data_IF_187913311554
#
_entry.id   IF_187913311554
#
_cell.length_a   1.000
_cell.length_b   1.000
_cell.length_c   1.000
_cell.angle_alpha   90.00
_cell.angle_beta   90.00
_cell.angle_gamma   90.00
#
_symmetry.space_group_name_H-M   'P 1'
#
loop_
_entity.id
_entity.type
_entity.pdbx_description
1 polymer ?
2 non-polymer ?
3 non-polymer ?
4 water ?
#
# COMPACT_ATOMS: atom_id res chain seq x y z
N UNK A 2 -11.13 -32.24 -43.30
CA UNK A 2 -11.06 -31.31 -42.14
C UNK A 2 -11.37 -31.97 -40.82
N UNK A 3 -10.35 -32.03 -39.95
CA UNK A 3 -10.48 -32.66 -38.63
C UNK A 3 -10.52 -31.64 -37.49
N UNK A 4 -9.51 -30.77 -37.44
CA UNK A 4 -9.46 -29.70 -36.45
C UNK A 4 -9.52 -28.33 -37.14
N UNK A 5 -10.34 -27.43 -36.59
CA UNK A 5 -10.62 -26.15 -37.24
C UNK A 5 -9.82 -24.98 -36.66
N UNK A 6 -9.50 -24.03 -37.54
CA UNK A 6 -8.74 -22.83 -37.19
C UNK A 6 -9.47 -21.55 -37.63
N UNK A 7 -9.06 -20.42 -37.08
CA UNK A 7 -9.55 -19.12 -37.52
C UNK A 7 -8.80 -18.66 -38.77
N UNK A 8 -9.46 -17.84 -39.58
CA UNK A 8 -8.86 -17.30 -40.80
C UNK A 8 -8.70 -15.79 -40.65
N UNK A 9 -7.52 -15.28 -40.97
CA UNK A 9 -7.17 -13.91 -40.57
C UNK A 9 -6.76 -12.92 -41.65
N UNK A 10 -5.70 -13.27 -42.39
CA UNK A 10 -4.90 -12.29 -43.12
C UNK A 10 -4.27 -11.26 -42.16
N UNK A 11 -3.87 -10.10 -42.67
CA UNK A 11 -3.06 -9.14 -41.91
C UNK A 11 -3.80 -8.39 -40.81
N UNK A 12 -4.89 -8.98 -40.33
CA UNK A 12 -5.74 -8.39 -39.30
C UNK A 12 -6.72 -9.41 -38.73
N UNK A 13 -7.64 -8.95 -37.89
CA UNK A 13 -8.76 -9.78 -37.45
C UNK A 13 -8.77 -10.17 -35.98
N UNK A 14 -8.07 -9.39 -35.15
CA UNK A 14 -8.02 -9.67 -33.72
C UNK A 14 -9.21 -9.08 -32.99
N UNK A 15 -10.04 -9.96 -32.44
CA UNK A 15 -11.25 -9.56 -31.72
C UNK A 15 -10.97 -9.33 -30.23
N UNK A 16 -11.66 -8.35 -29.62
CA UNK A 16 -11.55 -8.16 -28.17
C UNK A 16 -12.15 -9.32 -27.39
N UNK A 17 -11.38 -9.86 -26.45
CA UNK A 17 -11.82 -10.97 -25.61
C UNK A 17 -12.64 -10.48 -24.41
N UNK A 18 -12.06 -9.57 -23.64
CA UNK A 18 -12.74 -8.99 -22.49
C UNK A 18 -12.99 -7.50 -22.68
N UNK A 19 -13.15 -6.79 -21.57
CA UNK A 19 -13.36 -5.34 -21.59
C UNK A 19 -12.11 -4.57 -22.01
N UNK A 20 -10.94 -5.20 -21.83
CA UNK A 20 -9.68 -4.66 -22.31
C UNK A 20 -9.38 -5.13 -23.73
N UNK A 21 -8.40 -4.49 -24.37
CA UNK A 21 -7.98 -4.87 -25.72
C UNK A 21 -6.48 -5.17 -25.76
N UNK A 22 -5.96 -5.68 -24.64
CA UNK A 22 -4.53 -5.99 -24.51
C UNK A 22 -4.10 -7.25 -25.25
N UNK A 23 -2.81 -7.32 -25.54
CA UNK A 23 -2.23 -8.45 -26.25
C UNK A 23 -0.99 -9.00 -25.55
N UNK A 24 -0.40 -8.19 -24.65
CA UNK A 24 0.87 -8.52 -24.01
C UNK A 24 0.80 -8.62 -22.49
N UNK A 25 1.52 -9.60 -21.95
CA UNK A 25 1.66 -9.81 -20.50
C UNK A 25 2.45 -8.67 -19.84
N UNK A 26 3.50 -8.23 -20.51
CA UNK A 26 4.32 -7.13 -20.02
C UNK A 26 4.76 -6.23 -21.18
N UNK A 27 5.28 -5.06 -20.84
CA UNK A 27 5.78 -4.13 -21.85
C UNK A 27 7.15 -3.61 -21.45
N UNK A 28 8.05 -3.53 -22.43
CA UNK A 28 9.37 -2.95 -22.22
C UNK A 28 9.22 -1.44 -22.21
N UNK A 29 9.56 -0.84 -21.07
CA UNK A 29 9.47 0.59 -20.91
C UNK A 29 10.85 1.22 -21.10
N UNK A 30 10.92 2.38 -21.77
CA UNK A 30 12.19 3.07 -21.99
C UNK A 30 12.85 3.47 -20.68
N UNK A 31 14.17 3.41 -20.66
CA UNK A 31 14.94 3.79 -19.47
C UNK A 31 15.57 5.17 -19.72
N UNK A 32 14.97 6.23 -19.13
CA UNK A 32 15.39 7.62 -19.36
C UNK A 32 16.76 7.94 -18.77
N UNK A 33 17.38 9.00 -19.29
CA UNK A 33 18.73 9.39 -18.88
C UNK A 33 18.83 10.83 -18.36
N UNK A 34 17.93 11.70 -18.83
CA UNK A 34 17.88 13.09 -18.36
C UNK A 34 17.07 13.23 -17.09
N UNK A 35 17.59 14.01 -16.15
CA UNK A 35 16.92 14.24 -14.86
C UNK A 35 15.76 15.23 -15.04
N UNK A 36 16.00 16.26 -15.85
CA UNK A 36 15.03 17.34 -16.07
C UNK A 36 13.85 16.95 -16.98
N UNK A 37 13.98 15.81 -17.66
CA UNK A 37 12.93 15.35 -18.58
C UNK A 37 11.73 14.71 -17.88
N UNK A 38 11.88 14.43 -16.59
CA UNK A 38 10.86 13.70 -15.84
C UNK A 38 10.14 14.58 -14.82
N UNK A 39 8.83 14.62 -14.95
CA UNK A 39 7.95 15.31 -14.01
C UNK A 39 7.32 14.30 -13.06
N UNK A 40 7.63 14.43 -11.78
CA UNK A 40 7.17 13.49 -10.75
C UNK A 40 5.76 13.80 -10.24
N UNK A 41 5.23 14.95 -10.64
CA UNK A 41 3.89 15.37 -10.22
C UNK A 41 2.80 14.52 -10.86
N UNK A 42 2.93 14.23 -12.16
CA UNK A 42 1.90 13.48 -12.86
C UNK A 42 2.15 11.96 -12.88
N UNK A 43 1.10 11.17 -12.62
CA UNK A 43 1.17 9.71 -12.53
C UNK A 43 1.74 9.02 -13.75
N UNK A 44 1.50 9.59 -14.93
CA UNK A 44 1.88 8.98 -16.21
C UNK A 44 3.36 8.63 -16.32
N UNK A 45 4.22 9.44 -15.70
CA UNK A 45 5.67 9.26 -15.77
C UNK A 45 6.21 8.06 -14.97
N UNK A 46 5.31 7.36 -14.28
CA UNK A 46 5.68 6.11 -13.59
C UNK A 46 5.19 4.90 -14.37
N UNK A 47 4.42 5.16 -15.42
CA UNK A 47 3.84 4.11 -16.25
C UNK A 47 4.51 4.02 -17.61
N UNK A 48 5.08 5.12 -18.07
CA UNK A 48 5.79 5.16 -19.35
C UNK A 48 7.29 4.93 -19.18
N UNK A 49 7.80 5.07 -17.96
CA UNK A 49 9.23 5.04 -17.71
C UNK A 49 9.67 3.95 -16.72
N UNK A 50 10.82 3.33 -17.00
CA UNK A 50 11.53 2.52 -16.04
C UNK A 50 12.56 3.43 -15.37
N UNK A 51 12.24 3.88 -14.16
CA UNK A 51 13.03 4.91 -13.47
C UNK A 51 14.31 4.40 -12.83
N UNK A 52 14.71 3.17 -13.16
CA UNK A 52 15.88 2.54 -12.56
C UNK A 52 17.13 3.40 -12.66
N UNK A 53 17.42 3.88 -13.87
CA UNK A 53 18.59 4.73 -14.11
C UNK A 53 18.40 6.16 -13.63
N UNK A 54 17.15 6.63 -13.67
CA UNK A 54 16.80 7.95 -13.14
C UNK A 54 17.16 8.06 -11.66
N UNK A 55 16.73 7.06 -10.90
CA UNK A 55 16.91 7.05 -9.45
C UNK A 55 18.36 6.89 -9.00
N UNK A 56 19.17 6.19 -9.79
CA UNK A 56 20.59 6.02 -9.45
C UNK A 56 21.44 7.22 -9.86
N UNK A 57 20.99 7.95 -10.88
CA UNK A 57 21.61 9.22 -11.25
C UNK A 57 21.38 10.27 -10.15
N UNK A 58 20.20 10.22 -9.54
CA UNK A 58 19.87 11.05 -8.39
C UNK A 58 20.59 10.58 -7.14
N UNK A 59 20.76 9.27 -7.03
CA UNK A 59 21.34 8.68 -5.82
C UNK A 59 22.87 8.80 -5.78
N UNK A 60 23.47 9.21 -6.89
CA UNK A 60 24.93 9.36 -6.95
C UNK A 60 25.40 10.81 -7.11
N UNK A 61 24.65 11.63 -7.85
CA UNK A 61 25.05 13.02 -8.11
C UNK A 61 24.16 14.08 -7.46
N UNK A 62 22.84 13.84 -7.43
CA UNK A 62 21.89 14.81 -6.86
C UNK A 62 21.04 14.21 -5.74
N UNK A 63 21.66 13.87 -4.60
CA UNK A 63 20.94 13.19 -3.52
C UNK A 63 19.76 14.02 -3.04
N UNK A 64 19.98 15.33 -2.89
CA UNK A 64 18.95 16.29 -2.56
C UNK A 64 18.71 17.16 -3.79
N UNK A 65 17.78 16.74 -4.63
CA UNK A 65 17.54 17.39 -5.92
C UNK A 65 16.30 18.28 -5.89
N UNK A 66 16.47 19.52 -6.35
CA UNK A 66 15.36 20.47 -6.42
C UNK A 66 14.52 20.24 -7.67
N UNK A 67 13.34 19.68 -7.47
CA UNK A 67 12.38 19.48 -8.54
C UNK A 67 11.81 20.85 -8.94
N UNK A 68 11.64 21.10 -10.25
CA UNK A 68 11.11 22.39 -10.71
C UNK A 68 9.62 22.55 -10.41
N UNK A 69 9.12 23.80 -10.31
CA UNK A 69 7.69 24.03 -10.12
C UNK A 69 6.87 23.60 -11.33
N UNK A 70 5.77 22.90 -11.09
CA UNK A 70 4.94 22.36 -12.16
C UNK A 70 3.54 22.95 -12.11
N UNK A 71 3.12 23.57 -13.21
CA UNK A 71 1.83 24.25 -13.29
C UNK A 71 1.72 25.29 -12.19
N UNK A 72 0.73 25.13 -11.32
CA UNK A 72 0.65 25.95 -10.11
C UNK A 72 1.78 25.57 -9.16
N UNK A 73 2.29 26.57 -8.45
CA UNK A 73 3.43 26.41 -7.53
C UNK A 73 3.31 25.21 -6.59
N UNK A 74 4.44 24.71 -6.03
CA UNK A 74 5.83 25.08 -6.27
C UNK A 74 6.72 23.89 -6.64
N UNK A 75 8.03 24.11 -6.55
CA UNK A 75 9.02 23.04 -6.64
C UNK A 75 9.23 22.39 -5.28
N UNK A 76 10.00 21.31 -5.26
CA UNK A 76 10.20 20.54 -4.02
C UNK A 76 11.52 19.76 -4.02
N UNK A 77 11.95 19.35 -2.82
CA UNK A 77 13.19 18.59 -2.67
C UNK A 77 12.95 17.09 -2.80
N UNK A 78 13.79 16.46 -3.62
CA UNK A 78 13.70 15.03 -3.86
C UNK A 78 14.86 14.31 -3.17
N UNK A 79 14.52 13.44 -2.23
CA UNK A 79 15.51 12.68 -1.48
C UNK A 79 15.48 11.22 -1.92
N UNK A 80 16.63 10.73 -2.36
CA UNK A 80 16.73 9.43 -3.01
C UNK A 80 17.46 8.34 -2.21
N UNK A 81 18.57 8.73 -1.56
CA UNK A 81 19.42 7.78 -0.81
C UNK A 81 18.74 7.22 0.43
N UNK A 82 18.92 5.91 0.64
CA UNK A 82 18.35 5.19 1.79
C UNK A 82 18.68 5.86 3.13
N UNK A 83 19.96 6.10 3.39
CA UNK A 83 20.42 6.73 4.64
C UNK A 83 19.82 8.12 4.85
N UNK A 84 19.72 8.88 3.76
CA UNK A 84 19.12 10.22 3.77
C UNK A 84 17.62 10.17 4.07
N UNK A 85 16.93 9.21 3.44
CA UNK A 85 15.50 9.02 3.63
C UNK A 85 15.20 8.53 5.05
N UNK A 86 16.00 7.60 5.55
CA UNK A 86 15.90 7.11 6.93
C UNK A 86 16.07 8.24 7.96
N UNK A 87 17.07 9.10 7.73
CA UNK A 87 17.38 10.20 8.64
C UNK A 87 16.28 11.27 8.70
N UNK A 88 15.66 11.54 7.55
CA UNK A 88 14.63 12.58 7.47
C UNK A 88 13.28 12.11 8.00
N UNK A 89 12.99 10.81 7.89
CA UNK A 89 11.81 10.22 8.51
C UNK A 89 11.87 10.33 10.02
N UNK A 90 13.08 10.20 10.57
CA UNK A 90 13.32 10.23 12.01
C UNK A 90 13.06 11.62 12.60
N UNK A 91 13.38 12.66 11.84
CA UNK A 91 13.25 14.04 12.31
C UNK A 91 11.81 14.55 12.17
N UNK A 92 11.10 14.58 13.30
CA UNK A 92 9.76 15.16 13.36
C UNK A 92 9.76 16.51 14.08
N UNK A 93 10.95 16.96 14.46
CA UNK A 93 11.13 18.26 15.10
C UNK A 93 11.42 19.37 14.06
N UNK A 94 12.42 19.14 13.22
CA UNK A 94 12.80 20.12 12.19
C UNK A 94 11.93 19.98 10.93
N UNK A 95 11.30 18.82 10.77
CA UNK A 95 10.33 18.58 9.71
C UNK A 95 8.98 18.23 10.31
N UNK A 96 7.90 18.51 9.59
CA UNK A 96 6.56 18.12 10.04
C UNK A 96 5.71 17.49 8.94
N UNK A 97 4.81 16.61 9.37
CA UNK A 97 3.79 16.05 8.49
C UNK A 97 2.54 16.92 8.54
N UNK A 98 2.52 17.85 9.50
CA UNK A 98 1.33 18.63 9.85
C UNK A 98 0.81 19.59 8.76
N UNK A 99 1.48 19.59 7.61
CA UNK A 99 1.01 20.35 6.45
C UNK A 99 0.85 19.42 5.25
N UNK A 100 0.71 18.13 5.55
CA UNK A 100 0.57 17.09 4.52
C UNK A 100 1.77 16.15 4.48
N UNK A 101 1.53 14.92 4.03
CA UNK A 101 2.62 13.94 3.90
C UNK A 101 2.74 13.28 2.53
N UNK A 102 1.91 13.71 1.59
CA UNK A 102 2.00 13.28 0.19
C UNK A 102 2.04 14.51 -0.73
N UNK A 103 2.52 14.32 -1.96
CA UNK A 103 2.65 15.40 -2.94
C UNK A 103 1.41 16.28 -3.09
N UNK A 104 0.23 15.66 -3.27
CA UNK A 104 -1.00 16.44 -3.48
C UNK A 104 -1.23 17.46 -2.36
N UNK A 105 -1.21 16.99 -1.11
CA UNK A 105 -1.44 17.85 0.04
C UNK A 105 -0.30 18.82 0.30
N UNK A 106 0.94 18.36 0.09
CA UNK A 106 2.10 19.20 0.34
C UNK A 106 2.24 20.34 -0.67
N UNK A 107 1.97 20.05 -1.93
CA UNK A 107 2.00 21.08 -2.97
C UNK A 107 0.77 22.00 -2.95
N UNK A 108 -0.37 21.47 -2.52
CA UNK A 108 -1.58 22.29 -2.35
C UNK A 108 -1.52 23.17 -1.10
N UNK A 109 -0.58 22.85 -0.20
CA UNK A 109 -0.31 23.67 0.96
C UNK A 109 -1.06 23.29 2.22
N UNK A 110 -1.30 21.99 2.41
CA UNK A 110 -1.92 21.51 3.64
C UNK A 110 -2.79 20.28 3.49
N UNK A 111 -3.09 19.65 4.63
CA UNK A 111 -4.05 18.55 4.72
C UNK A 111 -5.17 19.01 5.63
N UNK A 112 -6.41 18.86 5.18
CA UNK A 112 -7.57 19.35 5.93
C UNK A 112 -7.75 18.67 7.30
N UNK A 113 -7.19 17.47 7.45
CA UNK A 113 -7.28 16.73 8.70
C UNK A 113 -6.05 16.91 9.61
N UNK A 114 -5.17 17.83 9.22
CA UNK A 114 -3.93 18.09 9.97
C UNK A 114 -4.19 18.49 11.41
N UNK A 115 -3.32 18.02 12.31
CA UNK A 115 -3.44 18.28 13.73
C UNK A 115 -4.43 17.35 14.42
N UNK A 116 -5.10 16.52 13.62
CA UNK A 116 -6.13 15.61 14.12
C UNK A 116 -5.85 14.17 13.71
N UNK A 117 -5.45 13.99 12.45
CA UNK A 117 -5.22 12.67 11.89
C UNK A 117 -3.75 12.26 12.09
N UNK A 118 -3.54 11.06 12.65
CA UNK A 118 -2.20 10.58 13.03
C UNK A 118 -1.11 10.86 12.02
N UNK A 119 -1.35 10.47 10.77
CA UNK A 119 -0.37 10.63 9.70
C UNK A 119 0.07 12.08 9.51
N UNK A 120 -0.83 13.01 9.82
CA UNK A 120 -0.57 14.44 9.65
C UNK A 120 -0.55 15.21 10.98
N UNK A 121 -0.03 14.57 12.04
CA UNK A 121 0.06 15.20 13.35
C UNK A 121 1.43 14.95 13.98
N UNK A 122 1.98 15.99 14.61
CA UNK A 122 3.27 15.91 15.27
C UNK A 122 3.18 16.36 16.73
N UNK A 123 4.33 16.40 17.42
CA UNK A 123 4.39 16.84 18.80
C UNK A 123 3.64 15.93 19.76
N UNK A 124 3.20 16.51 20.88
CA UNK A 124 2.53 15.77 21.95
C UNK A 124 1.32 14.97 21.47
N UNK A 125 0.50 15.58 20.60
CA UNK A 125 -0.72 14.95 20.10
C UNK A 125 -0.46 13.64 19.35
N UNK A 126 0.62 13.61 18.56
CA UNK A 126 1.02 12.37 17.90
C UNK A 126 1.46 11.32 18.92
N UNK A 127 2.39 11.71 19.80
CA UNK A 127 2.93 10.83 20.83
C UNK A 127 1.81 10.10 21.57
N UNK A 128 0.83 10.87 22.03
CA UNK A 128 -0.31 10.34 22.79
C UNK A 128 -1.22 9.43 22.01
N UNK A 129 -1.48 9.78 20.75
CA UNK A 129 -2.34 8.99 19.89
C UNK A 129 -1.74 7.62 19.60
N UNK A 130 -0.42 7.57 19.42
CA UNK A 130 0.28 6.31 19.17
C UNK A 130 0.31 5.39 20.38
N UNK A 131 0.36 5.98 21.57
CA UNK A 131 0.44 5.22 22.82
C UNK A 131 -0.87 4.52 23.18
N UNK A 132 -1.99 5.21 22.98
CA UNK A 132 -3.31 4.62 23.26
C UNK A 132 -3.61 3.48 22.31
N UNK A 133 -2.97 3.51 21.14
CA UNK A 133 -3.20 2.51 20.10
C UNK A 133 -2.13 1.43 20.05
N UNK A 134 -1.09 1.58 20.88
CA UNK A 134 0.02 0.62 20.94
C UNK A 134 -0.45 -0.79 21.29
N UNK A 135 -1.19 -0.91 22.39
CA UNK A 135 -1.70 -2.21 22.86
C UNK A 135 -2.70 -2.81 21.88
N UNK A 136 -3.41 -1.95 21.16
CA UNK A 136 -4.42 -2.38 20.20
C UNK A 136 -3.80 -2.94 18.91
N UNK A 137 -2.51 -2.67 18.71
CA UNK A 137 -1.80 -3.11 17.50
C UNK A 137 -0.62 -4.04 17.79
N UNK A 138 -0.53 -4.48 19.05
CA UNK A 138 0.49 -5.45 19.44
C UNK A 138 0.15 -6.82 18.87
N UNK A 139 1.18 -7.63 18.56
CA UNK A 139 0.99 -9.02 18.09
C UNK A 139 -0.05 -9.81 18.90
N UNK A 140 0.00 -9.68 20.23
CA UNK A 140 -0.87 -10.44 21.13
C UNK A 140 -2.35 -10.12 20.94
N UNK A 141 -2.66 -8.83 20.82
CA UNK A 141 -4.04 -8.39 20.63
C UNK A 141 -4.50 -8.65 19.20
N UNK A 142 -3.54 -8.68 18.27
CA UNK A 142 -3.86 -8.88 16.86
C UNK A 142 -3.96 -10.34 16.43
N UNK A 143 -3.59 -11.25 17.31
CA UNK A 143 -3.55 -12.69 16.98
C UNK A 143 -4.90 -13.26 16.48
N UNK A 144 -6.02 -12.88 17.13
CA UNK A 144 -7.32 -13.31 16.57
C UNK A 144 -7.61 -12.71 15.19
N UNK A 145 -7.23 -11.45 14.98
CA UNK A 145 -7.38 -10.80 13.68
C UNK A 145 -6.53 -11.51 12.61
N UNK A 146 -5.25 -11.72 12.93
CA UNK A 146 -4.32 -12.41 12.05
C UNK A 146 -4.83 -13.80 11.68
N UNK A 147 -5.32 -14.53 12.68
CA UNK A 147 -5.90 -15.86 12.47
C UNK A 147 -7.09 -15.81 11.51
N UNK A 148 -7.90 -14.76 11.61
CA UNK A 148 -9.04 -14.58 10.72
C UNK A 148 -8.60 -14.17 9.31
N UNK A 149 -7.55 -13.36 9.22
CA UNK A 149 -6.95 -13.00 7.93
C UNK A 149 -6.53 -14.28 7.21
N UNK A 150 -5.89 -15.17 7.96
CA UNK A 150 -5.38 -16.41 7.39
C UNK A 150 -6.49 -17.33 6.88
N UNK A 151 -7.58 -17.43 7.64
CA UNK A 151 -8.75 -18.20 7.21
C UNK A 151 -9.36 -17.63 5.92
N UNK A 152 -9.57 -16.31 5.92
CA UNK A 152 -10.12 -15.62 4.74
C UNK A 152 -9.26 -15.75 3.49
N UNK A 153 -7.95 -15.50 3.63
CA UNK A 153 -7.02 -15.58 2.51
C UNK A 153 -6.96 -17.00 1.91
N UNK A 154 -6.89 -18.01 2.78
CA UNK A 154 -6.83 -19.40 2.31
C UNK A 154 -8.10 -19.80 1.60
N UNK A 155 -9.25 -19.36 2.11
CA UNK A 155 -10.53 -19.61 1.46
C UNK A 155 -10.60 -18.92 0.09
N UNK A 156 -10.17 -17.66 0.03
CA UNK A 156 -10.21 -16.91 -1.22
C UNK A 156 -9.28 -17.45 -2.28
N UNK A 157 -8.11 -17.94 -1.86
CA UNK A 157 -7.13 -18.55 -2.77
C UNK A 157 -7.60 -19.91 -3.27
N UNK A 158 -8.09 -20.76 -2.37
CA UNK A 158 -8.58 -22.10 -2.73
C UNK A 158 -9.71 -21.99 -3.76
N UNK A 159 -10.67 -21.09 -3.52
CA UNK A 159 -11.76 -20.86 -4.45
C UNK A 159 -11.24 -20.35 -5.80
N UNK A 160 -10.24 -19.48 -5.76
CA UNK A 160 -9.59 -18.97 -6.98
C UNK A 160 -8.83 -20.08 -7.70
N UNK A 161 -8.29 -21.03 -6.94
CA UNK A 161 -7.59 -22.18 -7.50
C UNK A 161 -8.55 -23.19 -8.15
N UNK A 162 -9.68 -23.45 -7.49
CA UNK A 162 -10.74 -24.30 -8.06
C UNK A 162 -11.33 -23.68 -9.32
N UNK A 163 -11.47 -22.35 -9.30
CA UNK A 163 -12.01 -21.59 -10.41
C UNK A 163 -11.06 -21.66 -11.62
N UNK A 164 -9.77 -21.63 -11.34
CA UNK A 164 -8.73 -21.66 -12.38
C UNK A 164 -8.54 -20.30 -13.04
N UNK A 165 -9.61 -19.79 -13.64
CA UNK A 165 -9.61 -18.49 -14.32
C UNK A 165 -10.15 -17.41 -13.38
N UNK A 166 -9.30 -16.45 -13.04
CA UNK A 166 -9.73 -15.32 -12.20
C UNK A 166 -8.88 -14.07 -12.39
N UNK A 167 -9.44 -12.93 -11.99
CA UNK A 167 -8.71 -11.67 -11.93
C UNK A 167 -8.26 -11.49 -10.48
N UNK A 168 -6.98 -11.71 -10.24
CA UNK A 168 -6.45 -11.78 -8.88
C UNK A 168 -6.77 -10.57 -8.00
N UNK A 169 -6.81 -9.38 -8.60
CA UNK A 169 -7.07 -8.15 -7.86
C UNK A 169 -8.47 -8.15 -7.22
N UNK A 170 -9.49 -8.39 -8.04
CA UNK A 170 -10.88 -8.29 -7.62
C UNK A 170 -11.37 -9.52 -6.87
N UNK A 171 -10.84 -10.68 -7.21
CA UNK A 171 -11.35 -11.94 -6.69
C UNK A 171 -10.63 -12.38 -5.42
N UNK A 172 -9.39 -11.93 -5.25
CA UNK A 172 -8.62 -12.27 -4.06
C UNK A 172 -8.21 -11.04 -3.28
N UNK A 173 -7.38 -10.18 -3.90
CA UNK A 173 -6.70 -9.08 -3.21
C UNK A 173 -7.62 -8.01 -2.61
N UNK A 174 -8.72 -7.70 -3.29
CA UNK A 174 -9.66 -6.71 -2.77
C UNK A 174 -10.46 -7.22 -1.58
N UNK A 175 -10.40 -8.53 -1.34
CA UNK A 175 -11.32 -9.20 -0.43
C UNK A 175 -10.73 -9.49 0.97
N UNK A 176 -9.54 -8.95 1.25
CA UNK A 176 -8.90 -9.17 2.55
C UNK A 176 -8.78 -7.90 3.43
N UNK A 177 -8.08 -6.86 2.93
CA UNK A 177 -7.59 -5.80 3.81
C UNK A 177 -8.64 -4.90 4.45
N UNK A 178 -9.66 -4.50 3.68
CA UNK A 178 -10.68 -3.58 4.16
C UNK A 178 -11.60 -4.23 5.19
N UNK A 179 -11.95 -5.50 4.95
CA UNK A 179 -12.77 -6.26 5.89
C UNK A 179 -12.02 -6.59 7.19
N UNK A 180 -10.69 -6.68 7.07
CA UNK A 180 -9.82 -6.87 8.24
C UNK A 180 -9.84 -5.66 9.17
N UNK A 181 -9.72 -4.47 8.58
CA UNK A 181 -9.56 -3.24 9.38
C UNK A 181 -10.85 -2.79 10.06
N UNK A 182 -11.99 -3.02 9.40
CA UNK A 182 -13.29 -2.68 9.97
C UNK A 182 -13.67 -3.68 11.06
N UNK A 183 -13.10 -4.88 10.97
CA UNK A 183 -13.22 -5.88 12.02
C UNK A 183 -12.45 -5.40 13.25
N UNK A 184 -11.24 -4.88 13.02
CA UNK A 184 -10.42 -4.29 14.07
C UNK A 184 -11.06 -3.04 14.68
N UNK A 185 -11.73 -2.24 13.85
CA UNK A 185 -12.41 -1.04 14.31
C UNK A 185 -13.63 -1.37 15.16
N UNK A 186 -14.29 -2.48 14.82
CA UNK A 186 -15.44 -2.94 15.57
C UNK A 186 -16.76 -2.57 14.94
N UNK A 187 -16.80 -2.50 13.61
CA UNK A 187 -18.06 -2.33 12.90
C UNK A 187 -18.71 -3.70 12.74
N UNK A 188 -20.05 -3.76 12.89
CA UNK A 188 -20.76 -5.03 12.69
C UNK A 188 -20.67 -5.50 11.23
N UNK A 189 -20.88 -6.79 11.02
CA UNK A 189 -20.76 -7.39 9.69
C UNK A 189 -21.80 -6.87 8.71
N UNK A 190 -23.00 -6.58 9.21
CA UNK A 190 -24.09 -6.04 8.40
C UNK A 190 -23.77 -4.65 7.86
N UNK A 191 -22.95 -3.92 8.62
CA UNK A 191 -22.60 -2.54 8.28
C UNK A 191 -21.42 -2.42 7.33
N UNK A 192 -20.78 -3.55 7.03
CA UNK A 192 -19.60 -3.58 6.16
C UNK A 192 -19.87 -3.10 4.74
N UNK A 193 -20.87 -3.71 4.09
CA UNK A 193 -21.24 -3.34 2.71
C UNK A 193 -21.72 -1.89 2.61
N UNK A 194 -22.33 -1.41 3.70
CA UNK A 194 -22.71 -0.01 3.86
C UNK A 194 -21.48 0.89 3.78
N UNK A 195 -20.40 0.51 4.47
CA UNK A 195 -19.16 1.26 4.46
C UNK A 195 -18.41 1.21 3.13
N UNK A 196 -18.43 0.03 2.50
CA UNK A 196 -17.68 -0.19 1.26
C UNK A 196 -18.19 0.67 0.11
N UNK A 197 -19.51 0.63 -0.12
CA UNK A 197 -20.12 1.44 -1.18
C UNK A 197 -20.10 2.93 -0.85
N UNK A 198 -20.06 3.24 0.44
CA UNK A 198 -20.02 4.64 0.89
C UNK A 198 -18.62 5.24 0.73
N UNK A 199 -17.61 4.38 0.77
CA UNK A 199 -16.22 4.82 0.58
C UNK A 199 -15.83 4.92 -0.89
N UNK A 200 -16.36 4.02 -1.71
CA UNK A 200 -16.07 3.98 -3.15
C UNK A 200 -16.38 5.31 -3.85
N UNK A 201 -17.51 5.91 -3.51
CA UNK A 201 -17.92 7.17 -4.10
C UNK A 201 -17.27 8.36 -3.39
N UNK A 202 -16.91 8.17 -2.12
CA UNK A 202 -16.13 9.16 -1.38
C UNK A 202 -14.75 9.36 -2.00
N UNK A 203 -14.22 8.32 -2.63
CA UNK A 203 -12.90 8.34 -3.26
C UNK A 203 -12.97 8.39 -4.79
N UNK A 204 -14.17 8.61 -5.33
CA UNK A 204 -14.37 8.72 -6.77
C UNK A 204 -13.83 10.05 -7.30
N UNK A 205 -13.44 10.07 -8.57
CA UNK A 205 -12.86 11.25 -9.19
C UNK A 205 -13.69 11.80 -10.34
N UNK A 206 -14.05 10.91 -11.28
CA UNK A 206 -14.63 11.32 -12.56
C UNK A 206 -16.08 10.85 -12.74
N UNK A 207 -16.96 11.75 -13.15
CA UNK A 207 -16.62 13.15 -13.43
C UNK A 207 -17.36 14.09 -12.48
N UNK A 210 -22.02 18.17 -9.92
CA UNK A 210 -22.27 18.14 -8.48
C UNK A 210 -21.64 16.90 -7.82
N UNK A 211 -20.70 16.27 -8.52
CA UNK A 211 -20.01 15.08 -8.04
C UNK A 211 -18.92 15.42 -7.01
N UNK A 212 -18.50 16.68 -7.03
CA UNK A 212 -17.48 17.18 -6.10
C UNK A 212 -17.91 17.07 -4.63
N UNK A 213 -19.18 17.40 -4.37
CA UNK A 213 -19.73 17.36 -3.02
C UNK A 213 -20.37 16.00 -2.70
N UNK A 214 -20.73 15.25 -3.75
CA UNK A 214 -21.20 13.87 -3.60
C UNK A 214 -20.18 13.05 -2.81
N UNK A 215 -18.91 13.29 -3.11
CA UNK A 215 -17.80 12.63 -2.41
C UNK A 215 -17.67 13.12 -0.98
N UNK A 216 -17.93 14.42 -0.76
CA UNK A 216 -17.84 15.00 0.58
C UNK A 216 -18.95 14.48 1.48
N UNK A 217 -20.17 14.37 0.94
CA UNK A 217 -21.30 13.85 1.69
C UNK A 217 -21.11 12.38 2.05
N UNK A 218 -20.54 11.62 1.12
CA UNK A 218 -20.23 10.22 1.34
C UNK A 218 -19.25 10.05 2.49
N UNK A 219 -18.24 10.92 2.54
CA UNK A 219 -17.25 10.92 3.60
C UNK A 219 -17.90 11.33 4.92
N UNK A 220 -18.69 12.39 4.86
CA UNK A 220 -19.46 12.89 6.00
C UNK A 220 -20.28 11.78 6.67
N UNK A 221 -21.01 11.01 5.85
CA UNK A 221 -21.86 9.92 6.35
C UNK A 221 -21.09 8.82 7.08
N UNK A 222 -19.90 8.50 6.58
CA UNK A 222 -19.01 7.53 7.23
C UNK A 222 -18.58 8.06 8.59
N UNK A 223 -18.20 9.34 8.62
CA UNK A 223 -17.75 9.99 9.84
C UNK A 223 -18.88 10.10 10.86
N UNK A 224 -20.09 10.34 10.37
CA UNK A 224 -21.27 10.41 11.23
C UNK A 224 -21.64 9.05 11.80
N UNK A 225 -21.50 8.02 10.96
CA UNK A 225 -21.74 6.64 11.40
C UNK A 225 -20.76 6.23 12.49
N UNK A 226 -19.49 6.56 12.30
CA UNK A 226 -18.46 6.29 13.30
C UNK A 226 -18.73 7.04 14.59
N UNK A 227 -19.29 8.24 14.47
CA UNK A 227 -19.67 9.06 15.62
C UNK A 227 -20.77 8.40 16.43
N UNK A 228 -21.63 7.65 15.74
CA UNK A 228 -22.68 6.90 16.39
C UNK A 228 -22.12 5.68 17.09
N UNK A 229 -21.13 5.03 16.46
CA UNK A 229 -20.39 3.95 17.11
C UNK A 229 -19.55 4.47 18.27
N UNK A 230 -19.07 5.71 18.15
CA UNK A 230 -18.36 6.36 19.24
C UNK A 230 -19.27 6.57 20.45
N UNK A 231 -20.49 7.06 20.20
CA UNK A 231 -21.48 7.27 21.27
C UNK A 231 -21.65 6.03 22.15
N UNK A 232 -21.54 4.85 21.53
CA UNK A 232 -21.63 3.58 22.24
C UNK A 232 -20.32 3.21 22.96
N UNK A 233 -19.52 4.23 23.29
CA UNK A 233 -18.32 4.06 24.10
C UNK A 233 -18.72 3.84 25.55
N UNK A 234 -19.47 4.81 26.07
CA UNK A 234 -20.00 4.79 27.42
C UNK A 234 -20.96 3.61 27.60
N UNK A 235 -21.72 3.32 26.55
CA UNK A 235 -22.71 2.25 26.58
C UNK A 235 -22.03 0.92 26.88
N UNK A 236 -21.03 0.57 26.08
CA UNK A 236 -20.21 -0.62 26.30
C UNK A 236 -18.87 -0.50 25.60
N UNK A 237 -17.77 -0.43 26.39
CA UNK A 237 -16.42 -0.58 25.84
C UNK A 237 -16.24 -1.99 25.28
N UNK A 238 -15.53 -2.11 24.16
CA UNK A 238 -15.51 -3.35 23.38
C UNK A 238 -14.13 -3.81 22.88
N UNK A 239 -13.07 -3.25 23.46
CA UNK A 239 -11.68 -3.63 23.13
C UNK A 239 -11.21 -3.24 21.72
N UNK A 240 -12.16 -2.98 20.81
CA UNK A 240 -11.84 -2.51 19.46
C UNK A 240 -11.32 -1.07 19.47
N UNK A 241 -10.74 -0.66 18.35
CA UNK A 241 -10.07 0.64 18.24
C UNK A 241 -10.98 1.84 18.55
N UNK A 242 -12.20 1.82 18.02
CA UNK A 242 -13.20 2.86 18.29
C UNK A 242 -13.41 3.03 19.80
N UNK A 243 -13.58 1.91 20.50
CA UNK A 243 -13.79 1.89 21.94
C UNK A 243 -12.58 2.43 22.71
N UNK A 244 -11.39 1.93 22.37
CA UNK A 244 -10.14 2.33 23.02
C UNK A 244 -9.89 3.84 22.88
N UNK A 245 -10.14 4.37 21.68
CA UNK A 245 -9.95 5.79 21.40
C UNK A 245 -10.98 6.67 22.09
N UNK A 246 -12.21 6.19 22.16
CA UNK A 246 -13.30 6.96 22.76
C UNK A 246 -13.25 6.97 24.30
N UNK A 247 -12.67 5.94 24.89
CA UNK A 247 -12.61 5.81 26.33
C UNK A 247 -11.26 6.18 26.96
N UNK A 248 -10.29 6.52 26.12
CA UNK A 248 -8.98 6.97 26.59
C UNK A 248 -8.90 8.49 26.57
N UNK A 249 -7.84 9.03 27.15
CA UNK A 249 -7.59 10.47 27.18
C UNK A 249 -6.12 10.83 27.01
N UNK A 250 -5.85 11.88 26.24
CA UNK A 250 -4.49 12.34 25.96
C UNK A 250 -4.46 13.87 25.79
N UNK A 251 -3.63 14.56 26.59
CA UNK A 251 -2.81 13.93 27.64
C UNK A 251 -3.59 13.86 28.95
N UNK A 252 -4.23 14.98 29.31
CA UNK A 252 -5.13 15.02 30.46
C UNK A 252 -6.58 15.08 30.04
N UNK A 253 -6.80 15.48 28.78
CA UNK A 253 -8.15 15.68 28.25
C UNK A 253 -8.60 14.57 27.30
N UNK A 254 -9.90 14.20 27.35
CA UNK A 254 -10.48 13.20 26.43
C UNK A 254 -10.44 13.66 24.98
N UNK A 255 -10.41 12.71 24.06
CA UNK A 255 -10.33 13.02 22.63
C UNK A 255 -11.67 13.46 22.07
N UNK A 256 -11.64 14.46 21.21
CA UNK A 256 -12.84 15.06 20.65
C UNK A 256 -13.44 14.16 19.58
N UNK A 257 -14.76 14.23 19.42
CA UNK A 257 -15.48 13.43 18.44
C UNK A 257 -14.79 13.40 17.08
N UNK A 258 -14.44 14.58 16.57
CA UNK A 258 -13.82 14.71 15.25
C UNK A 258 -12.50 13.93 15.14
N UNK A 259 -11.63 14.06 16.14
CA UNK A 259 -10.32 13.41 16.12
C UNK A 259 -10.45 11.89 16.09
N UNK A 260 -11.18 11.33 17.06
CA UNK A 260 -11.36 9.88 17.16
C UNK A 260 -12.00 9.31 15.89
N UNK A 261 -12.98 10.02 15.37
CA UNK A 261 -13.72 9.60 14.18
C UNK A 261 -12.88 9.76 12.91
N UNK A 262 -12.01 10.77 12.90
CA UNK A 262 -11.19 11.04 11.73
C UNK A 262 -10.09 10.00 11.60
N UNK A 263 -9.53 9.58 12.73
CA UNK A 263 -8.51 8.53 12.75
C UNK A 263 -9.06 7.16 12.37
N UNK A 264 -10.30 6.89 12.77
CA UNK A 264 -11.00 5.68 12.35
C UNK A 264 -11.05 5.61 10.83
N UNK A 265 -11.44 6.72 10.22
CA UNK A 265 -11.49 6.82 8.76
C UNK A 265 -10.10 6.71 8.14
N UNK A 266 -9.09 7.25 8.83
CA UNK A 266 -7.71 7.16 8.36
C UNK A 266 -7.22 5.70 8.35
N UNK A 267 -7.78 4.88 9.23
CA UNK A 267 -7.50 3.46 9.28
C UNK A 267 -8.09 2.69 8.09
N UNK A 268 -9.31 3.04 7.68
CA UNK A 268 -9.92 2.37 6.52
C UNK A 268 -9.29 2.82 5.19
N UNK A 269 -8.78 4.04 5.14
CA UNK A 269 -8.03 4.51 3.99
C UNK A 269 -6.67 3.82 3.88
N UNK A 270 -5.95 3.77 5.00
CA UNK A 270 -4.59 3.25 5.04
C UNK A 270 -4.48 1.73 5.08
N UNK A 271 -5.51 1.08 5.61
CA UNK A 271 -5.50 -0.37 5.76
C UNK A 271 -5.86 -1.13 4.50
N UNK A 272 -6.22 -0.38 3.45
CA UNK A 272 -6.79 -0.97 2.25
C UNK A 272 -5.81 -1.10 1.07
N UNK A 273 -5.69 -0.04 0.27
CA UNK A 273 -5.05 -0.13 -1.05
C UNK A 273 -3.59 -0.59 -1.02
N UNK A 274 -2.87 -0.10 -0.03
CA UNK A 274 -1.44 -0.34 0.07
C UNK A 274 -1.10 -1.81 0.31
N UNK A 275 -1.98 -2.53 1.02
CA UNK A 275 -1.86 -3.97 1.21
C UNK A 275 -2.23 -4.71 -0.08
N UNK A 276 -3.34 -4.28 -0.69
CA UNK A 276 -3.80 -4.85 -1.96
C UNK A 276 -2.69 -4.85 -3.00
N UNK A 277 -2.08 -3.67 -3.20
CA UNK A 277 -1.02 -3.47 -4.16
C UNK A 277 0.16 -4.42 -3.95
N UNK A 278 0.51 -4.64 -2.68
CA UNK A 278 1.58 -5.57 -2.31
C UNK A 278 1.25 -7.01 -2.68
N UNK A 279 0.03 -7.42 -2.41
CA UNK A 279 -0.43 -8.77 -2.66
C UNK A 279 -0.50 -9.05 -4.17
N UNK A 280 -1.03 -8.09 -4.91
CA UNK A 280 -1.09 -8.16 -6.38
C UNK A 280 0.32 -8.21 -6.98
N UNK A 281 1.21 -7.40 -6.43
CA UNK A 281 2.60 -7.34 -6.91
C UNK A 281 3.36 -8.65 -6.74
N UNK A 282 3.17 -9.31 -5.60
CA UNK A 282 3.86 -10.57 -5.30
C UNK A 282 3.57 -11.62 -6.37
N UNK A 283 2.28 -11.80 -6.69
CA UNK A 283 1.83 -12.76 -7.69
C UNK A 283 2.44 -12.49 -9.07
N UNK A 284 2.43 -11.22 -9.48
CA UNK A 284 3.03 -10.82 -10.75
C UNK A 284 4.53 -11.09 -10.74
N UNK A 285 5.19 -10.70 -9.66
CA UNK A 285 6.63 -10.91 -9.51
C UNK A 285 7.03 -12.39 -9.53
N UNK A 286 6.17 -13.27 -9.00
CA UNK A 286 6.45 -14.71 -9.01
C UNK A 286 6.46 -15.30 -10.42
N UNK A 287 5.60 -14.80 -11.29
CA UNK A 287 5.58 -15.22 -12.69
C UNK A 287 6.79 -14.69 -13.46
N UNK A 288 7.41 -13.63 -12.93
CA UNK A 288 8.58 -13.02 -13.55
C UNK A 288 9.85 -13.70 -13.07
N UNK A 289 9.80 -14.22 -11.85
CA UNK A 289 10.94 -14.91 -11.24
C UNK A 289 10.48 -16.28 -10.72
N UNK A 290 10.27 -17.23 -11.66
CA UNK A 290 9.74 -18.55 -11.31
C UNK A 290 10.59 -19.33 -10.31
N UNK A 291 11.91 -19.19 -10.39
CA UNK A 291 12.81 -19.88 -9.46
C UNK A 291 12.53 -19.51 -8.00
N UNK A 292 12.24 -18.23 -7.78
CA UNK A 292 11.85 -17.75 -6.46
C UNK A 292 10.51 -18.34 -6.03
N UNK A 293 9.53 -18.35 -6.94
CA UNK A 293 8.25 -18.98 -6.65
C UNK A 293 8.44 -20.45 -6.28
N UNK A 294 9.27 -21.16 -7.07
CA UNK A 294 9.57 -22.56 -6.82
C UNK A 294 10.19 -22.72 -5.44
N UNK A 295 11.04 -21.78 -5.08
CA UNK A 295 11.73 -21.77 -3.80
C UNK A 295 10.74 -21.62 -2.63
N UNK A 296 9.71 -20.80 -2.84
CA UNK A 296 8.64 -20.61 -1.86
C UNK A 296 7.75 -21.84 -1.76
N UNK A 297 7.31 -22.34 -2.92
CA UNK A 297 6.40 -23.48 -2.99
C UNK A 297 7.04 -24.75 -2.42
N UNK A 298 8.30 -24.98 -2.75
CA UNK A 298 9.00 -26.18 -2.29
C UNK A 298 9.55 -26.07 -0.87
N UNK A 299 9.22 -24.95 -0.20
CA UNK A 299 9.58 -24.74 1.21
C UNK A 299 11.06 -24.61 1.49
N UNK A 300 11.78 -23.93 0.61
CA UNK A 300 13.22 -23.75 0.76
C UNK A 300 13.56 -22.37 1.31
N UNK A 301 12.53 -21.61 1.66
CA UNK A 301 12.67 -20.28 2.26
C UNK A 301 11.47 -20.01 3.18
N UNK A 302 11.73 -19.38 4.33
CA UNK A 302 10.68 -19.10 5.31
C UNK A 302 9.72 -18.04 4.82
N UNK A 303 8.46 -18.15 5.23
CA UNK A 303 7.42 -17.18 4.90
C UNK A 303 7.77 -15.78 5.40
N UNK A 304 8.37 -15.71 6.60
CA UNK A 304 8.79 -14.45 7.19
C UNK A 304 9.77 -13.70 6.29
N UNK A 305 10.84 -14.38 5.89
CA UNK A 305 11.86 -13.84 5.01
C UNK A 305 11.29 -13.46 3.64
N UNK A 306 10.45 -14.34 3.09
CA UNK A 306 9.82 -14.10 1.80
C UNK A 306 8.92 -12.86 1.86
N UNK A 307 8.14 -12.73 2.94
CA UNK A 307 7.25 -11.59 3.15
C UNK A 307 7.99 -10.25 3.05
N UNK A 308 9.15 -10.16 3.69
CA UNK A 308 9.93 -8.93 3.68
C UNK A 308 10.46 -8.59 2.28
N UNK A 309 10.84 -9.62 1.52
CA UNK A 309 11.29 -9.39 0.14
C UNK A 309 10.17 -8.91 -0.78
N UNK A 310 8.98 -9.46 -0.61
CA UNK A 310 7.80 -9.00 -1.34
C UNK A 310 7.52 -7.53 -1.02
N UNK A 311 7.63 -7.18 0.26
CA UNK A 311 7.39 -5.80 0.69
C UNK A 311 8.43 -4.86 0.11
N UNK A 312 9.71 -5.24 0.23
CA UNK A 312 10.81 -4.47 -0.35
C UNK A 312 10.66 -4.31 -1.88
N UNK A 313 10.22 -5.36 -2.55
CA UNK A 313 10.03 -5.32 -4.00
C UNK A 313 8.90 -4.39 -4.41
N UNK A 314 7.71 -4.62 -3.86
CA UNK A 314 6.52 -3.85 -4.23
C UNK A 314 6.65 -2.35 -3.93
N UNK A 315 6.97 -2.02 -2.68
CA UNK A 315 7.08 -0.63 -2.21
C UNK A 315 5.93 0.21 -2.78
N UNK A 316 4.69 -0.12 -2.36
CA UNK A 316 3.48 0.44 -2.96
C UNK A 316 3.40 1.95 -2.80
N UNK A 317 3.82 2.46 -1.64
CA UNK A 317 3.89 3.89 -1.41
C UNK A 317 5.26 4.41 -1.85
N UNK A 318 5.36 4.83 -3.11
CA UNK A 318 6.61 5.31 -3.71
C UNK A 318 7.29 6.41 -2.91
N UNK A 319 6.49 7.36 -2.43
CA UNK A 319 7.03 8.46 -1.65
C UNK A 319 6.13 8.83 -0.48
N UNK A 320 6.75 9.38 0.56
CA UNK A 320 6.06 10.18 1.56
C UNK A 320 6.89 11.43 1.81
N UNK A 321 6.23 12.51 2.19
CA UNK A 321 6.88 13.80 2.30
C UNK A 321 6.65 14.54 3.61
N UNK A 322 7.44 15.59 3.80
CA UNK A 322 7.33 16.47 4.95
C UNK A 322 7.51 17.92 4.51
N UNK A 323 7.23 18.85 5.43
CA UNK A 323 7.53 20.26 5.23
C UNK A 323 8.46 20.73 6.34
N UNK A 324 9.42 21.59 5.99
CA UNK A 324 10.45 22.05 6.92
C UNK A 324 9.98 23.23 7.76
N UNK A 325 10.10 23.09 9.09
CA UNK A 325 9.75 24.18 10.01
C UNK A 325 10.95 25.13 10.19
N UNK A 326 12.09 24.57 10.56
CA UNK A 326 13.33 25.34 10.67
C UNK A 326 14.28 24.94 9.56
N UNK A 327 15.25 25.82 9.27
CA UNK A 327 16.23 25.61 8.21
C UNK A 327 17.18 24.45 8.52
N UNK A 328 17.50 23.67 7.49
CA UNK A 328 18.42 22.53 7.62
C UNK A 328 19.50 22.56 6.55
N UNK A 329 20.63 21.90 6.84
CA UNK A 329 21.74 21.81 5.90
C UNK A 329 22.13 20.37 5.61
N UNK A 330 21.69 19.86 4.45
CA UNK A 330 22.01 18.51 4.01
C UNK A 330 22.85 18.53 2.73
N UNK A 331 23.95 17.77 2.76
CA UNK A 331 24.92 17.68 1.65
C UNK A 331 25.44 19.03 1.16
N UNK A 332 25.64 19.97 2.09
CA UNK A 332 26.15 21.30 1.78
C UNK A 332 25.08 22.27 1.30
N UNK A 333 23.93 21.74 0.91
CA UNK A 333 22.81 22.54 0.40
C UNK A 333 21.87 22.95 1.53
N UNK A 334 21.11 24.02 1.29
CA UNK A 334 20.23 24.59 2.31
C UNK A 334 18.76 24.25 2.04
N UNK A 335 18.08 23.74 3.06
CA UNK A 335 16.64 23.47 2.98
C UNK A 335 15.89 24.49 3.85
N UNK A 336 15.28 25.47 3.18
CA UNK A 336 14.61 26.58 3.86
C UNK A 336 13.25 26.18 4.43
N UNK A 337 12.71 27.02 5.31
CA UNK A 337 11.38 26.83 5.87
C UNK A 337 10.31 27.00 4.79
N UNK A 338 9.29 26.15 4.84
CA UNK A 338 8.21 26.17 3.84
C UNK A 338 8.42 25.18 2.72
N UNK A 339 9.68 24.75 2.55
CA UNK A 339 10.04 23.80 1.49
C UNK A 339 9.50 22.40 1.76
N UNK A 340 8.85 21.83 0.75
CA UNK A 340 8.36 20.47 0.82
C UNK A 340 9.44 19.49 0.38
N UNK A 341 9.71 18.49 1.24
CA UNK A 341 10.61 17.41 0.91
C UNK A 341 9.82 16.14 0.64
N UNK A 342 10.25 15.37 -0.36
CA UNK A 342 9.64 14.08 -0.64
C UNK A 342 10.70 13.00 -0.52
N UNK A 343 10.42 12.00 0.31
CA UNK A 343 11.34 10.91 0.57
C UNK A 343 10.87 9.71 -0.24
N UNK A 344 11.74 9.20 -1.11
CA UNK A 344 11.34 8.22 -2.11
C UNK A 344 11.72 6.79 -1.76
N UNK A 345 10.77 6.09 -1.17
CA UNK A 345 10.99 4.74 -0.64
C UNK A 345 11.38 3.75 -1.72
N UNK A 346 10.78 3.91 -2.91
CA UNK A 346 11.02 3.02 -4.04
C UNK A 346 12.46 3.10 -4.58
N UNK A 347 13.08 4.27 -4.43
CA UNK A 347 14.48 4.45 -4.75
C UNK A 347 15.36 3.96 -3.62
N UNK A 348 14.88 4.13 -2.39
CA UNK A 348 15.59 3.71 -1.19
C UNK A 348 15.69 2.20 -1.09
N UNK A 349 14.63 1.49 -1.49
CA UNK A 349 14.63 0.03 -1.52
C UNK A 349 15.31 -0.54 -2.76
N UNK A 350 15.96 0.34 -3.52
CA UNK A 350 16.75 -0.06 -4.68
C UNK A 350 18.18 0.50 -4.59
N UNK A 351 18.54 0.97 -3.41
CA UNK A 351 19.88 1.52 -3.17
C UNK A 351 20.92 0.41 -3.04
N UNK A 352 21.88 0.41 -3.96
CA UNK A 352 22.98 -0.57 -3.96
C UNK A 352 23.93 -0.34 -2.79
N UNK A 353 23.69 0.71 -2.03
CA UNK A 353 24.50 1.04 -0.86
C UNK A 353 24.12 0.18 0.34
N UNK A 354 22.90 -0.35 0.32
CA UNK A 354 22.37 -1.12 1.44
C UNK A 354 21.95 -2.52 1.00
N UNK A 355 21.29 -2.59 -0.15
CA UNK A 355 20.82 -3.87 -0.70
C UNK A 355 21.74 -4.40 -1.80
N UNK A 356 22.59 -5.36 -1.45
CA UNK A 356 23.45 -6.06 -2.41
C UNK A 356 22.59 -6.64 -3.53
N UNK A 357 22.95 -6.32 -4.78
CA UNK A 357 22.16 -6.66 -5.97
C UNK A 357 20.70 -6.23 -5.79
N UNK A 358 20.43 -4.92 -5.92
CA UNK A 358 19.11 -4.38 -5.59
C UNK A 358 17.96 -4.87 -6.48
N UNK A 359 18.22 -5.08 -7.77
CA UNK A 359 17.15 -5.43 -8.71
C UNK A 359 16.96 -6.93 -8.90
N UNK A 360 17.54 -7.71 -8.00
CA UNK A 360 17.28 -9.15 -7.93
C UNK A 360 16.20 -9.40 -6.89
N UNK A 361 15.16 -10.13 -7.30
CA UNK A 361 14.10 -10.51 -6.39
C UNK A 361 14.53 -11.79 -5.70
N UNK A 362 14.88 -11.68 -4.43
CA UNK A 362 15.48 -12.77 -3.68
C UNK A 362 14.73 -13.02 -2.38
N UNK A 363 13.98 -14.11 -2.32
CA UNK A 363 13.13 -14.38 -1.15
C UNK A 363 13.91 -14.66 0.13
N UNK A 364 15.15 -15.13 -0.01
CA UNK A 364 16.00 -15.38 1.15
C UNK A 364 17.03 -14.26 1.39
N UNK A 365 16.69 -13.06 0.95
CA UNK A 365 17.55 -11.89 1.10
C UNK A 365 17.75 -11.52 2.57
N UNK A 366 19.01 -11.35 2.97
CA UNK A 366 19.36 -10.86 4.30
C UNK A 366 20.71 -10.15 4.28
N UNK A 367 20.79 -8.94 4.88
CA UNK A 367 19.70 -8.28 5.58
C UNK A 367 18.68 -7.69 4.62
N UNK A 368 17.51 -7.36 5.15
CA UNK A 368 16.40 -6.81 4.37
C UNK A 368 15.68 -5.71 5.14
N UNK A 369 16.45 -4.73 5.60
CA UNK A 369 15.90 -3.63 6.40
C UNK A 369 15.36 -2.51 5.51
N UNK A 370 14.28 -2.82 4.82
CA UNK A 370 13.62 -1.89 3.89
C UNK A 370 12.83 -0.83 4.63
N UNK A 371 12.45 0.22 3.90
CA UNK A 371 11.57 1.25 4.44
C UNK A 371 10.31 1.41 3.59
N UNK A 372 9.67 0.28 3.29
CA UNK A 372 8.38 0.28 2.62
C UNK A 372 7.31 0.77 3.60
N UNK A 373 7.48 0.43 4.88
CA UNK A 373 6.78 1.12 5.95
C UNK A 373 7.68 2.28 6.34
N UNK A 374 7.20 3.19 7.17
CA UNK A 374 7.99 4.40 7.46
C UNK A 374 9.26 4.15 8.25
N UNK A 375 9.70 5.18 8.97
CA UNK A 375 10.80 5.04 9.91
C UNK A 375 10.64 6.12 10.97
N UNK A 376 10.86 5.75 12.22
CA UNK A 376 10.78 6.70 13.33
C UNK A 376 9.38 6.87 13.86
N UNK A 377 9.02 8.12 14.23
CA UNK A 377 7.74 8.41 14.88
C UNK A 377 6.51 8.02 14.06
N UNK A 378 6.56 8.25 12.75
CA UNK A 378 5.42 7.94 11.88
C UNK A 378 5.49 6.55 11.26
N UNK A 379 6.37 5.68 11.78
CA UNK A 379 6.48 4.30 11.28
C UNK A 379 5.11 3.63 11.27
N UNK A 380 4.78 3.00 10.14
CA UNK A 380 3.44 2.47 9.90
C UNK A 380 2.79 1.79 11.10
N UNK A 381 1.63 2.29 11.49
CA UNK A 381 0.86 1.71 12.58
C UNK A 381 0.45 0.28 12.27
N UNK A 382 0.10 0.01 11.01
CA UNK A 382 -0.40 -1.29 10.59
C UNK A 382 0.59 -2.15 9.83
N UNK A 383 1.87 -1.97 10.13
CA UNK A 383 2.93 -2.73 9.48
C UNK A 383 2.77 -4.23 9.74
N UNK A 384 2.45 -4.57 10.98
CA UNK A 384 2.25 -5.96 11.38
C UNK A 384 1.06 -6.58 10.65
N UNK A 385 0.02 -5.77 10.40
CA UNK A 385 -1.12 -6.20 9.61
C UNK A 385 -0.77 -6.40 8.14
N UNK A 386 -0.09 -5.40 7.56
CA UNK A 386 0.39 -5.48 6.18
C UNK A 386 1.19 -6.76 5.97
N UNK A 387 2.11 -7.01 6.88
CA UNK A 387 2.90 -8.23 6.90
C UNK A 387 2.04 -9.49 6.96
N UNK A 388 1.07 -9.50 7.87
CA UNK A 388 0.21 -10.65 8.08
C UNK A 388 -0.59 -11.01 6.83
N UNK A 389 -1.04 -9.97 6.12
CA UNK A 389 -1.84 -10.14 4.91
C UNK A 389 -1.03 -10.70 3.76
N UNK A 390 0.23 -10.30 3.68
CA UNK A 390 1.16 -10.84 2.69
C UNK A 390 1.55 -12.26 3.10
N UNK A 391 1.93 -12.40 4.37
CA UNK A 391 2.29 -13.70 4.96
C UNK A 391 1.22 -14.75 4.69
N UNK A 392 -0.04 -14.37 4.88
CA UNK A 392 -1.19 -15.27 4.68
C UNK A 392 -1.39 -15.64 3.22
N UNK A 393 -1.18 -14.67 2.32
CA UNK A 393 -1.27 -14.95 0.88
C UNK A 393 -0.19 -15.94 0.46
N UNK A 394 1.06 -15.63 0.79
CA UNK A 394 2.20 -16.49 0.47
C UNK A 394 2.00 -17.92 0.97
N UNK A 395 1.53 -18.05 2.20
CA UNK A 395 1.24 -19.35 2.80
C UNK A 395 0.14 -20.09 2.05
N UNK A 396 -0.93 -19.40 1.69
CA UNK A 396 -2.02 -19.99 0.94
C UNK A 396 -1.56 -20.42 -0.44
N UNK A 397 -0.77 -19.57 -1.09
CA UNK A 397 -0.28 -19.84 -2.44
C UNK A 397 0.59 -21.09 -2.50
N UNK A 398 1.54 -21.21 -1.58
CA UNK A 398 2.46 -22.35 -1.56
C UNK A 398 1.81 -23.67 -1.14
N UNK A 399 0.65 -23.58 -0.49
CA UNK A 399 -0.06 -24.74 0.00
C UNK A 399 -1.03 -25.31 -1.04
N UNK A 400 -1.69 -24.44 -1.79
CA UNK A 400 -2.83 -24.84 -2.61
C UNK A 400 -2.66 -24.65 -4.13
N UNK A 401 -1.59 -23.97 -4.53
CA UNK A 401 -1.28 -23.84 -5.96
C UNK A 401 0.11 -24.39 -6.24
N UNK A 402 0.31 -24.90 -7.45
CA UNK A 402 1.63 -25.35 -7.88
C UNK A 402 2.29 -24.29 -8.75
N UNK A 403 1.47 -23.39 -9.29
CA UNK A 403 1.94 -22.31 -10.16
C UNK A 403 0.80 -21.52 -10.78
N UNK A 404 1.16 -20.45 -11.48
CA UNK A 404 0.18 -19.57 -12.10
C UNK A 404 0.77 -18.76 -13.26
N UNK A 405 -0.09 -18.05 -13.98
CA UNK A 405 0.34 -17.28 -15.15
C UNK A 405 -0.59 -16.12 -15.45
N UNK A 406 -0.01 -14.99 -15.85
CA UNK A 406 -0.77 -13.82 -16.29
C UNK A 406 -1.54 -14.16 -17.56
N UNK A 407 -2.83 -13.82 -17.56
CA UNK A 407 -3.77 -14.26 -18.58
C UNK A 407 -4.23 -13.12 -19.51
N UNK A 408 -4.15 -11.89 -19.03
CA UNK A 408 -4.45 -10.71 -19.85
C UNK A 408 -3.50 -9.58 -19.49
N UNK A 409 -3.59 -8.47 -20.22
CA UNK A 409 -2.75 -7.31 -19.94
C UNK A 409 -3.13 -6.68 -18.59
N UNK A 410 -2.19 -6.66 -17.64
CA UNK A 410 -2.48 -6.08 -16.32
C UNK A 410 -2.69 -4.58 -16.40
N UNK A 411 -3.49 -4.05 -15.49
CA UNK A 411 -3.82 -2.64 -15.49
C UNK A 411 -3.16 -1.95 -14.31
N UNK A 412 -2.39 -0.90 -14.60
CA UNK A 412 -1.74 -0.10 -13.57
C UNK A 412 -2.71 0.90 -12.94
N UNK A 413 -2.51 1.18 -11.66
CA UNK A 413 -3.17 2.32 -11.03
C UNK A 413 -2.41 3.60 -11.39
N UNK A 414 -3.11 4.72 -11.42
CA UNK A 414 -2.53 5.99 -11.83
C UNK A 414 -2.32 6.91 -10.63
N UNK A 415 -1.11 6.93 -10.09
CA UNK A 415 -0.78 7.75 -8.94
C UNK A 415 0.68 8.18 -8.92
N UNK A 416 0.90 9.42 -8.51
CA UNK A 416 2.24 9.96 -8.29
C UNK A 416 2.77 9.57 -6.91
N UNK A 417 1.98 8.78 -6.20
CA UNK A 417 2.22 8.45 -4.81
C UNK A 417 2.20 6.94 -4.58
N UNK A 418 1.16 6.27 -5.09
CA UNK A 418 1.10 4.82 -5.02
C UNK A 418 1.42 4.17 -6.37
N UNK A 419 1.85 2.90 -6.32
CA UNK A 419 2.16 2.16 -7.54
C UNK A 419 1.72 0.70 -7.44
N UNK A 420 1.48 0.09 -8.59
CA UNK A 420 1.00 -1.28 -8.65
C UNK A 420 -0.17 -1.43 -9.59
N UNK A 421 -0.93 -2.51 -9.43
CA UNK A 421 -1.98 -2.86 -10.38
C UNK A 421 -3.39 -2.81 -9.80
N UNK A 422 -4.35 -2.49 -10.66
CA UNK A 422 -5.77 -2.51 -10.31
C UNK A 422 -6.46 -3.75 -10.87
N UNK A 423 -5.79 -4.42 -11.80
CA UNK A 423 -6.32 -5.62 -12.44
C UNK A 423 -5.18 -6.54 -12.87
N UNK A 424 -5.33 -7.83 -12.57
CA UNK A 424 -4.32 -8.83 -12.88
C UNK A 424 -4.98 -10.16 -13.23
N UNK A 425 -5.28 -10.37 -14.53
CA UNK A 425 -5.89 -11.64 -14.93
C UNK A 425 -4.86 -12.75 -14.81
N UNK A 426 -5.23 -13.83 -14.12
CA UNK A 426 -4.34 -14.97 -13.94
C UNK A 426 -5.02 -16.31 -14.17
N UNK A 427 -4.25 -17.27 -14.66
CA UNK A 427 -4.67 -18.66 -14.62
C UNK A 427 -3.88 -19.38 -13.53
N UNK A 428 -4.61 -19.90 -12.56
CA UNK A 428 -4.01 -20.58 -11.42
C UNK A 428 -4.02 -22.08 -11.65
N UNK A 429 -2.87 -22.72 -11.43
CA UNK A 429 -2.78 -24.17 -11.44
C UNK A 429 -2.83 -24.67 -10.00
N UNK A 430 -3.94 -25.35 -9.64
CA UNK A 430 -4.16 -25.78 -8.27
C UNK A 430 -3.41 -27.05 -7.89
N UNK A 431 -2.94 -27.12 -6.65
CA UNK A 431 -2.49 -28.37 -6.06
C UNK A 431 -3.74 -29.16 -5.68
N UNK A 432 -4.15 -30.05 -6.58
CA UNK A 432 -5.46 -30.72 -6.51
C UNK A 432 -5.63 -31.58 -5.25
N UNK A 433 -4.57 -32.27 -4.86
CA UNK A 433 -4.57 -33.14 -3.68
C UNK A 433 -4.64 -32.35 -2.38
N UNK A 434 -4.10 -31.14 -2.39
CA UNK A 434 -4.10 -30.26 -1.22
C UNK A 434 -5.48 -29.68 -0.96
N UNK A 435 -6.23 -29.46 -2.02
CA UNK A 435 -7.59 -28.95 -1.94
C UNK A 435 -8.52 -30.01 -1.36
N UNK A 436 -8.29 -31.26 -1.76
CA UNK A 436 -9.03 -32.41 -1.23
C UNK A 436 -8.85 -32.55 0.28
N UNK A 437 -7.65 -32.23 0.76
CA UNK A 437 -7.35 -32.22 2.19
C UNK A 437 -8.08 -31.07 2.89
N UNK A 438 -8.19 -29.95 2.18
CA UNK A 438 -8.92 -28.77 2.65
C UNK A 438 -10.44 -28.97 2.61
N UNK A 439 -10.90 -29.90 1.77
CA UNK A 439 -12.33 -30.16 1.60
C UNK A 439 -12.89 -31.25 2.52
N UNK A 440 -12.03 -32.16 2.96
CA UNK A 440 -12.42 -33.19 3.92
C UNK A 440 -12.56 -32.60 5.32
N UNK A 441 -11.71 -31.62 5.62
CA UNK A 441 -11.74 -30.91 6.90
C UNK A 441 -12.83 -29.85 6.91
N UNK A 442 -12.79 -28.95 5.93
CA UNK A 442 -13.80 -27.91 5.77
C UNK A 442 -14.87 -28.30 4.76
N UNK A 443 -16.12 -28.30 5.19
CA UNK A 443 -17.23 -28.67 4.31
C UNK A 443 -17.47 -30.17 4.26
X LIG B 1 1.97 5.09 8.05
X LIG B 1 3.25 2.16 4.42
X LIG B 1 -0.31 -0.87 5.62
X LIG B 1 -2.08 2.47 8.65
X LIG B 1 2.68 4.54 7.00
X LIG B 1 3.93 5.03 6.45
X LIG B 1 4.28 4.22 5.45
X LIG B 1 3.26 3.19 5.33
X LIG B 1 5.53 4.32 4.55
X LIG B 1 4.70 6.26 6.94
X LIG B 1 3.99 7.53 6.48
X LIG B 1 4.72 8.77 6.96
X LIG B 1 5.86 8.65 7.47
X LIG B 1 4.14 9.89 6.84
X LIG B 1 2.41 1.08 4.42
X LIG B 1 2.47 -0.05 3.51
X LIG B 1 1.49 -0.90 3.84
X LIG B 1 0.77 -0.32 4.97
X LIG B 1 3.49 -0.22 2.36
X LIG B 1 1.14 -2.23 3.15
X LIG B 1 2.02 -3.24 3.10
X LIG B 1 -1.09 -0.26 6.58
X LIG B 1 -2.20 -0.85 7.29
X LIG B 1 -2.69 0.08 8.12
X LIG B 1 -1.90 1.29 7.96
X LIG B 1 -2.73 -2.29 7.13
X LIG B 1 -3.88 -0.08 9.09
X LIG B 1 -4.74 0.92 9.29
X LIG B 1 -1.16 3.46 8.82
X LIG B 1 -1.29 4.57 9.74
X LIG B 1 -0.01 5.40 9.55
X LIG B 1 0.74 4.70 8.53
X LIG B 1 -2.46 4.87 10.70
X LIG B 1 0.38 6.69 10.29
X LIG B 1 1.43 6.34 11.35
X LIG B 1 1.67 7.52 12.27
X LIG B 1 2.28 7.31 13.36
X LIG B 1 1.24 8.65 11.93
X LIG B 1 2.31 3.42 6.29
X LIG B 1 1.36 0.88 5.29
X LIG B 1 -0.93 1.04 7.01
X LIG B 1 0.04 3.58 8.12
X LIG B 1 0.71 2.22 6.67
X LIG C 1 7.79 -21.58 7.32
X LIG C 1 7.49 -20.39 6.53
X LIG C 1 8.59 -21.18 8.48
X LIG C 1 6.56 -22.21 7.75
X LIG C 1 8.55 -22.52 6.48
X LIG D 1 -11.28 -24.51 -41.19
X LIG D 1 -9.88 -24.39 -40.76
X LIG D 1 -12.16 -24.07 -40.10
X LIG D 1 -11.56 -25.89 -41.56
X LIG D 1 -11.53 -23.67 -42.37
X LIG E 1 4.60 -19.69 -11.64
X LIG E 1 4.43 -18.48 -12.45
X LIG E 1 3.90 -19.53 -10.37
X LIG E 1 6.03 -19.87 -11.40
X LIG E 1 4.07 -20.87 -12.35
#
# INVERSE_FOLDING_TARGET
MGSSHHHHHHSSGLVPRGSHSGHMTAHTLPIPDDISTINLTDPRTYEVNDLSEYWRQLRTTRPLYWHPPVGDAPGFWVVSRYADVMALYKDNKKLTSEKGNVLVTLLAGGDSAAGKMLAVTDGAMHRGLRNVLLKSFSPQALKPIVDQIRVNTTRLVVDAARRGECDFAADVAEQIPLNTISDLLGVPAADREFLLKLNKSALSSEDADQSATDAWLARNEILLYFSELVAERRAKPTEDVISVLANSMVDGKPLTEEVIVLNCYSLILGGDETSRLSMIDSVQTFTQYPDQWELLRDGKVTLESATEEVLRWATPAMHFGRRAVTDMELHGQVIAAGDVVTLWNNSANRDEEVFADPYAFDLNRSPNKHITFGYGPHFCLGAYLGRAEVHALLDALRTYTTGFEITGEPQRIHSNFLTGLSRLPVRIQPNEAAIAAYDSDNGVRS
HEM CHA CHB CHC CHD C1A C2A C3A C4A CMA CAA CBA CGA O1A O2A C1B C2B C3B C4B CMB CAB CBB C1C C2C C3C C4C CMC CAC CBC C1D C2D C3D C4D CMD CAD CBD CGD O1D O2D NA NB NC ND FE
SO4 S O1 O2 O3 O4
SO4 S O1 O2 O3 O4
SO4 S O1 O2 O3 O4
#
